data_IF_077322990102
#
_entry.id   IF_077322990102
#
_cell.length_a   1.000
_cell.length_b   1.000
_cell.length_c   1.000
_cell.angle_alpha   90.00
_cell.angle_beta   90.00
_cell.angle_gamma   90.00
#
_symmetry.space_group_name_H-M   'P 1'
#
loop_
_entity.id
_entity.type
_entity.pdbx_description
1 polymer ?
2 non-polymer ?
3 non-polymer ?
4 water ?
#
# COMPACT_ATOMS: atom_id res chain seq x y z
N UNK A 22 6.85 13.94 -22.18
CA UNK A 22 7.51 14.31 -20.90
C UNK A 22 8.73 13.40 -20.63
N UNK A 23 9.92 13.96 -20.87
CA UNK A 23 11.19 13.21 -20.74
C UNK A 23 11.63 12.94 -19.30
N UNK A 24 11.10 13.70 -18.34
CA UNK A 24 11.49 13.57 -16.94
C UNK A 24 10.86 12.36 -16.26
N UNK A 25 10.83 12.40 -14.93
CA UNK A 25 10.24 11.32 -14.13
C UNK A 25 8.80 11.64 -13.73
N UNK A 26 7.96 10.61 -13.75
CA UNK A 26 6.60 10.70 -13.25
C UNK A 26 6.47 9.83 -11.99
N UNK A 27 6.10 10.47 -10.88
CA UNK A 27 6.01 9.81 -9.58
C UNK A 27 4.56 9.57 -9.20
N UNK A 28 4.23 8.33 -8.92
CA UNK A 28 2.88 7.93 -8.53
C UNK A 28 2.77 7.89 -7.01
N UNK A 29 1.78 8.62 -6.47
CA UNK A 29 1.48 8.63 -5.03
C UNK A 29 -0.02 8.49 -4.84
N UNK A 30 -0.44 8.12 -3.63
CA UNK A 30 -1.85 8.18 -3.21
C UNK A 30 -2.08 9.28 -2.18
N UNK A 31 -3.29 9.83 -2.17
CA UNK A 31 -3.71 10.84 -1.18
C UNK A 31 -3.79 10.27 0.23
N UNK A 32 -3.85 11.16 1.21
CA UNK A 32 -3.87 10.77 2.62
C UNK A 32 -2.49 10.40 3.14
N UNK A 33 -2.40 9.21 3.71
CA UNK A 33 -1.23 8.80 4.50
C UNK A 33 0.06 8.84 3.71
N UNK A 34 0.03 8.23 2.54
CA UNK A 34 1.23 8.11 1.74
C UNK A 34 1.74 9.46 1.26
N UNK A 35 0.83 10.35 0.85
CA UNK A 35 1.23 11.71 0.44
C UNK A 35 1.81 12.53 1.61
N UNK A 36 1.13 12.51 2.76
CA UNK A 36 1.59 13.23 3.95
C UNK A 36 3.01 12.88 4.36
N UNK A 37 3.29 11.57 4.38
CA UNK A 37 4.56 11.07 4.89
C UNK A 37 5.65 10.99 3.83
N UNK A 38 5.28 11.05 2.57
CA UNK A 38 6.25 11.13 1.49
C UNK A 38 6.79 12.54 1.28
N UNK A 39 5.96 13.56 1.52
CA UNK A 39 6.32 14.96 1.22
C UNK A 39 7.63 15.44 1.85
N UNK A 40 7.89 15.12 3.14
CA UNK A 40 9.18 15.47 3.74
C UNK A 40 10.37 14.81 3.03
N UNK A 41 10.21 13.57 2.60
CA UNK A 41 11.25 12.88 1.81
C UNK A 41 11.50 13.62 0.50
N UNK A 42 10.43 14.01 -0.19
CA UNK A 42 10.53 14.77 -1.44
C UNK A 42 11.18 16.14 -1.22
N UNK A 43 10.81 16.83 -0.14
CA UNK A 43 11.33 18.16 0.12
C UNK A 43 12.85 18.12 0.30
N UNK A 44 13.32 17.20 1.12
CA UNK A 44 14.75 16.93 1.29
C UNK A 44 15.48 16.63 -0.03
N UNK A 45 14.80 15.97 -0.97
CA UNK A 45 15.34 15.67 -2.30
C UNK A 45 15.24 16.81 -3.32
N UNK A 46 14.75 17.99 -2.91
CA UNK A 46 14.59 19.14 -3.79
C UNK A 46 13.32 19.13 -4.63
N UNK A 47 12.30 18.38 -4.18
CA UNK A 47 11.04 18.28 -4.90
C UNK A 47 9.88 18.68 -3.99
N UNK A 48 9.16 19.73 -4.39
CA UNK A 48 7.98 20.18 -3.65
C UNK A 48 6.81 20.40 -4.60
N UNK A 49 5.63 19.94 -4.19
CA UNK A 49 4.40 20.25 -4.93
C UNK A 49 4.10 21.77 -4.86
N UNK A 50 3.47 22.29 -5.90
CA UNK A 50 3.16 23.73 -5.99
C UNK A 50 1.74 24.07 -5.47
N UNK A 51 0.96 23.03 -5.14
CA UNK A 51 -0.34 23.20 -4.49
C UNK A 51 -0.68 21.90 -3.76
N UNK A 52 -1.78 21.93 -3.01
CA UNK A 52 -2.24 20.78 -2.25
C UNK A 52 -3.12 19.92 -3.16
N UNK A 53 -2.64 18.72 -3.56
CA UNK A 53 -3.49 17.86 -4.39
C UNK A 53 -4.81 17.41 -3.74
N UNK A 54 -4.85 17.35 -2.40
CA UNK A 54 -6.07 17.01 -1.66
C UNK A 54 -7.23 17.96 -1.98
N UNK A 55 -6.91 19.22 -2.25
CA UNK A 55 -7.92 20.25 -2.53
C UNK A 55 -8.10 20.52 -4.05
N UNK A 56 -7.83 19.52 -4.89
CA UNK A 56 -7.94 19.70 -6.34
C UNK A 56 -8.52 18.46 -7.03
N UNK A 57 -9.18 18.71 -8.16
CA UNK A 57 -9.69 17.68 -9.05
C UNK A 57 -8.60 17.22 -10.00
N UNK A 58 -7.60 18.08 -10.25
CA UNK A 58 -6.44 17.71 -11.07
C UNK A 58 -5.78 16.42 -10.56
N UNK A 59 -5.14 15.73 -11.50
CA UNK A 59 -4.50 14.44 -11.25
C UNK A 59 -3.01 14.42 -11.59
N UNK A 60 -2.57 15.32 -12.48
CA UNK A 60 -1.17 15.51 -12.79
C UNK A 60 -0.73 16.83 -12.18
N UNK A 61 0.38 16.81 -11.46
CA UNK A 61 0.85 17.98 -10.72
C UNK A 61 2.32 18.23 -11.00
N UNK A 62 2.67 19.46 -11.40
CA UNK A 62 4.08 19.81 -11.48
C UNK A 62 4.69 19.95 -10.09
N UNK A 63 6.02 19.93 -10.01
CA UNK A 63 6.73 20.20 -8.77
C UNK A 63 7.71 21.36 -8.97
N UNK A 64 8.37 21.77 -7.89
CA UNK A 64 9.47 22.73 -7.94
C UNK A 64 10.65 22.28 -8.82
N UNK A 65 10.79 20.96 -9.03
CA UNK A 65 11.73 20.43 -10.00
C UNK A 65 10.99 20.22 -11.32
N UNK A 66 11.44 20.88 -12.41
CA UNK A 66 10.75 20.71 -13.69
C UNK A 66 10.94 19.32 -14.34
N UNK A 67 11.88 18.50 -13.86
CA UNK A 67 12.03 17.12 -14.34
C UNK A 67 11.16 16.09 -13.60
N UNK A 68 10.41 16.50 -12.58
CA UNK A 68 9.56 15.56 -11.82
C UNK A 68 8.12 16.07 -11.78
N UNK A 69 7.17 15.20 -12.14
CA UNK A 69 5.73 15.47 -11.94
C UNK A 69 5.12 14.33 -11.12
N UNK A 70 3.96 14.59 -10.55
CA UNK A 70 3.32 13.66 -9.61
C UNK A 70 1.92 13.29 -10.10
N UNK A 71 1.64 11.98 -10.18
CA UNK A 71 0.28 11.47 -10.36
C UNK A 71 -0.31 11.11 -9.01
N UNK A 72 -1.57 11.49 -8.81
CA UNK A 72 -2.32 11.17 -7.59
C UNK A 72 -3.33 10.08 -7.94
N UNK A 73 -3.15 8.92 -7.32
CA UNK A 73 -3.87 7.69 -7.68
C UNK A 73 -4.49 7.08 -6.44
N UNK A 74 -5.47 6.21 -6.63
CA UNK A 74 -5.84 5.25 -5.57
C UNK A 74 -4.59 4.39 -5.30
N UNK A 75 -4.39 4.03 -4.04
CA UNK A 75 -3.26 3.18 -3.63
C UNK A 75 -3.17 1.89 -4.45
N UNK A 76 -4.32 1.27 -4.69
CA UNK A 76 -4.36 0.02 -5.47
C UNK A 76 -3.85 0.18 -6.91
N UNK A 77 -3.91 1.39 -7.46
CA UNK A 77 -3.47 1.63 -8.82
C UNK A 77 -2.00 2.03 -8.98
N UNK A 78 -1.33 2.39 -7.89
CA UNK A 78 0.09 2.81 -7.98
C UNK A 78 0.97 1.72 -8.66
N UNK A 79 0.92 0.46 -8.17
CA UNK A 79 1.76 -0.56 -8.82
C UNK A 79 1.46 -0.77 -10.29
N UNK A 80 0.19 -0.67 -10.67
CA UNK A 80 -0.27 -0.82 -12.06
C UNK A 80 0.35 0.26 -12.98
N UNK A 81 0.26 1.54 -12.58
CA UNK A 81 0.86 2.64 -13.37
C UNK A 81 2.38 2.50 -13.47
N UNK A 82 3.00 2.12 -12.34
CA UNK A 82 4.45 1.90 -12.33
C UNK A 82 4.84 0.68 -13.18
N UNK A 83 4.11 -0.43 -13.03
CA UNK A 83 4.36 -1.65 -13.83
C UNK A 83 4.31 -1.39 -15.33
N UNK A 84 3.26 -0.72 -15.79
CA UNK A 84 3.07 -0.41 -17.21
C UNK A 84 3.93 0.74 -17.72
N UNK A 85 4.57 1.48 -16.81
CA UNK A 85 5.43 2.60 -17.19
C UNK A 85 4.70 3.93 -17.41
N UNK A 86 3.43 4.02 -17.02
CA UNK A 86 2.70 5.29 -17.07
C UNK A 86 3.23 6.24 -15.97
N UNK A 87 3.81 5.65 -14.93
CA UNK A 87 4.70 6.34 -13.99
C UNK A 87 6.05 5.59 -14.00
N UNK A 88 7.13 6.33 -13.76
CA UNK A 88 8.48 5.75 -13.71
C UNK A 88 8.75 5.12 -12.36
N UNK A 89 8.17 5.72 -11.32
CA UNK A 89 8.34 5.25 -9.96
C UNK A 89 7.18 5.68 -9.08
N UNK A 90 7.06 5.05 -7.92
CA UNK A 90 5.97 5.38 -7.04
C UNK A 90 6.18 4.85 -5.66
N UNK A 91 5.29 5.26 -4.77
CA UNK A 91 5.31 4.84 -3.39
C UNK A 91 4.02 4.08 -3.12
N UNK A 92 4.18 2.82 -2.70
CA UNK A 92 3.07 1.90 -2.48
C UNK A 92 3.26 1.07 -1.21
N UNK A 93 2.16 0.80 -0.52
CA UNK A 93 2.19 0.00 0.70
C UNK A 93 2.50 -1.45 0.39
N UNK A 94 3.28 -2.09 1.27
CA UNK A 94 3.64 -3.51 1.08
C UNK A 94 2.39 -4.41 0.95
N UNK A 95 1.33 -4.07 1.67
CA UNK A 95 0.03 -4.78 1.56
C UNK A 95 -0.51 -4.79 0.11
N UNK A 96 -0.42 -3.65 -0.57
CA UNK A 96 -0.86 -3.49 -1.97
C UNK A 96 0.07 -4.27 -2.91
N UNK A 97 1.39 -4.16 -2.68
CA UNK A 97 2.38 -4.85 -3.49
C UNK A 97 2.25 -6.36 -3.42
N UNK A 98 2.03 -6.89 -2.21
CA UNK A 98 1.78 -8.34 -2.02
C UNK A 98 0.53 -8.82 -2.71
N UNK A 99 -0.52 -8.01 -2.66
CA UNK A 99 -1.81 -8.37 -3.24
C UNK A 99 -1.79 -8.28 -4.76
N UNK A 100 -1.24 -7.18 -5.27
CA UNK A 100 -1.14 -6.96 -6.71
C UNK A 100 -0.11 -7.90 -7.36
N UNK A 101 0.97 -8.18 -6.66
CA UNK A 101 2.10 -8.90 -7.23
C UNK A 101 3.14 -7.88 -7.65
N UNK A 102 4.37 -8.08 -7.19
CA UNK A 102 5.45 -7.13 -7.43
C UNK A 102 6.51 -7.70 -8.37
N UNK A 103 6.14 -8.69 -9.18
CA UNK A 103 7.10 -9.37 -10.05
C UNK A 103 7.57 -8.53 -11.23
N UNK A 104 6.81 -7.49 -11.61
CA UNK A 104 7.18 -6.67 -12.79
C UNK A 104 7.54 -5.22 -12.46
N UNK A 105 7.90 -4.97 -11.20
CA UNK A 105 8.52 -3.72 -10.77
C UNK A 105 9.74 -4.10 -9.93
N UNK A 106 10.64 -3.14 -9.70
CA UNK A 106 11.74 -3.32 -8.74
C UNK A 106 11.38 -2.60 -7.45
N UNK A 107 11.36 -3.31 -6.32
CA UNK A 107 11.28 -2.66 -5.00
C UNK A 107 12.69 -2.24 -4.56
N UNK A 108 12.93 -0.93 -4.47
CA UNK A 108 14.27 -0.39 -4.19
C UNK A 108 14.54 -0.04 -2.73
N UNK A 109 13.54 0.49 -2.02
CA UNK A 109 13.72 0.99 -0.66
C UNK A 109 12.49 0.74 0.17
N UNK A 110 12.71 0.39 1.43
CA UNK A 110 11.64 0.41 2.41
C UNK A 110 11.70 1.79 3.05
N UNK A 111 10.67 2.60 2.81
CA UNK A 111 10.67 3.99 3.28
C UNK A 111 10.27 4.14 4.75
N UNK A 112 9.82 3.05 5.37
CA UNK A 112 9.42 3.02 6.79
C UNK A 112 8.27 3.99 7.12
N UNK A 113 7.46 4.34 6.14
CA UNK A 113 6.33 5.27 6.33
C UNK A 113 4.99 4.57 6.20
N UNK A 114 3.95 5.20 6.73
CA UNK A 114 2.59 4.66 6.73
C UNK A 114 2.60 3.24 7.30
N UNK A 115 3.21 3.12 8.47
CA UNK A 115 3.39 1.81 9.09
C UNK A 115 2.08 1.25 9.66
N UNK A 116 1.88 -0.05 9.46
CA UNK A 116 0.70 -0.78 9.94
C UNK A 116 0.96 -2.28 9.88
N UNK A 117 -0.05 -3.08 10.20
CA UNK A 117 0.08 -4.54 10.15
C UNK A 117 -1.06 -5.12 9.34
N UNK A 118 -0.79 -6.15 8.54
CA UNK A 118 -1.86 -7.02 8.03
C UNK A 118 -2.21 -8.01 9.13
N UNK A 119 -3.49 -8.07 9.50
CA UNK A 119 -3.96 -8.95 10.57
C UNK A 119 -5.23 -9.69 10.17
N UNK A 120 -5.54 -10.75 10.91
CA UNK A 120 -6.86 -11.34 10.88
C UNK A 120 -7.62 -10.83 12.09
N UNK A 121 -8.95 -10.77 11.97
CA UNK A 121 -9.79 -10.36 13.08
C UNK A 121 -11.20 -10.91 12.94
N UNK A 122 -11.86 -11.09 14.07
CA UNK A 122 -13.24 -11.53 14.13
C UNK A 122 -13.92 -10.88 15.30
N UNK A 123 -15.18 -11.26 15.52
CA UNK A 123 -15.97 -10.77 16.67
C UNK A 123 -15.30 -11.26 17.94
N UNK A 124 -15.18 -10.36 18.94
CA UNK A 124 -14.48 -10.67 20.18
C UNK A 124 -15.11 -11.87 20.92
N UNK A 125 -14.28 -12.85 21.27
CA UNK A 125 -14.69 -14.11 21.93
C UNK A 125 -15.71 -14.95 21.15
N UNK A 126 -15.67 -14.86 19.82
CA UNK A 126 -16.51 -15.71 18.97
C UNK A 126 -15.71 -16.97 18.66
N UNK A 127 -16.31 -18.16 18.86
CA UNK A 127 -15.60 -19.38 18.44
C UNK A 127 -15.57 -19.49 16.93
N UNK A 128 -14.52 -20.10 16.38
CA UNK A 128 -14.48 -20.36 14.94
C UNK A 128 -15.34 -21.59 14.66
N UNK A 129 -16.09 -21.58 13.52
CA UNK A 129 -16.92 -22.73 13.20
C UNK A 129 -16.05 -23.88 12.73
N UNK A 130 -16.52 -25.11 12.91
CA UNK A 130 -15.77 -26.29 12.49
C UNK A 130 -16.16 -26.64 11.05
N UNK A 131 -15.54 -25.90 10.13
CA UNK A 131 -15.72 -26.09 8.69
C UNK A 131 -14.76 -25.15 7.96
N UNK A 132 -14.71 -25.26 6.63
CA UNK A 132 -13.94 -24.35 5.78
C UNK A 132 -14.31 -22.91 6.10
N UNK A 133 -13.31 -22.11 6.47
CA UNK A 133 -13.56 -20.71 6.85
C UNK A 133 -13.83 -19.80 5.66
N UNK A 134 -14.69 -18.80 5.87
CA UNK A 134 -14.96 -17.76 4.90
C UNK A 134 -14.28 -16.49 5.39
N UNK A 135 -13.43 -15.91 4.55
CA UNK A 135 -12.64 -14.74 4.90
C UNK A 135 -13.10 -13.58 4.04
N UNK A 136 -13.66 -12.55 4.68
CA UNK A 136 -14.08 -11.33 3.99
C UNK A 136 -12.90 -10.36 3.95
N UNK A 137 -12.50 -9.93 2.76
CA UNK A 137 -11.29 -9.13 2.64
C UNK A 137 -11.13 -8.50 1.26
N UNK A 138 -10.43 -7.37 1.24
CA UNK A 138 -9.86 -6.81 0.03
C UNK A 138 -8.61 -7.59 -0.44
N UNK A 139 -7.89 -8.20 0.51
CA UNK A 139 -6.60 -8.81 0.24
C UNK A 139 -6.76 -10.32 0.04
N UNK A 140 -7.34 -10.70 -1.09
CA UNK A 140 -7.73 -12.10 -1.33
C UNK A 140 -6.51 -13.01 -1.51
N UNK A 141 -5.52 -12.57 -2.27
CA UNK A 141 -4.25 -13.31 -2.43
C UNK A 141 -3.46 -13.47 -1.13
N UNK A 142 -3.30 -12.37 -0.40
CA UNK A 142 -2.66 -12.39 0.92
C UNK A 142 -3.41 -13.32 1.90
N UNK A 143 -4.73 -13.20 1.95
CA UNK A 143 -5.56 -14.07 2.82
C UNK A 143 -5.37 -15.56 2.50
N UNK A 144 -5.38 -15.91 1.22
CA UNK A 144 -5.23 -17.32 0.82
C UNK A 144 -3.85 -17.85 1.15
N UNK A 145 -2.82 -17.04 0.89
CA UNK A 145 -1.43 -17.43 1.16
C UNK A 145 -1.17 -17.53 2.66
N UNK A 146 -1.63 -16.57 3.45
CA UNK A 146 -1.47 -16.65 4.91
C UNK A 146 -2.14 -17.92 5.47
N UNK A 147 -3.41 -18.13 5.14
CA UNK A 147 -4.12 -19.30 5.66
C UNK A 147 -3.52 -20.63 5.17
N UNK A 148 -2.94 -20.62 3.98
CA UNK A 148 -2.23 -21.79 3.45
C UNK A 148 -1.04 -22.15 4.35
N UNK A 149 -0.32 -21.14 4.84
CA UNK A 149 0.78 -21.34 5.79
C UNK A 149 0.31 -21.90 7.15
N UNK A 150 -0.94 -21.64 7.53
CA UNK A 150 -1.55 -22.20 8.74
C UNK A 150 -2.24 -23.55 8.49
N UNK A 151 -2.09 -24.15 7.30
CA UNK A 151 -2.73 -25.42 6.96
C UNK A 151 -4.20 -25.39 6.55
N UNK A 152 -4.74 -24.19 6.27
CA UNK A 152 -6.16 -24.00 5.92
C UNK A 152 -6.35 -23.57 4.47
N UNK A 153 -7.20 -24.29 3.74
CA UNK A 153 -7.64 -23.87 2.41
C UNK A 153 -8.95 -23.12 2.68
N UNK A 154 -8.96 -21.81 2.45
CA UNK A 154 -10.13 -20.97 2.82
C UNK A 154 -10.93 -20.50 1.62
N UNK A 155 -12.20 -20.18 1.84
CA UNK A 155 -12.98 -19.37 0.90
C UNK A 155 -12.77 -17.90 1.23
N UNK A 156 -12.68 -17.09 0.18
CA UNK A 156 -12.56 -15.64 0.30
C UNK A 156 -13.78 -14.96 -0.31
N UNK A 157 -14.27 -13.93 0.36
CA UNK A 157 -15.34 -13.06 -0.15
C UNK A 157 -14.65 -11.72 -0.42
N UNK A 158 -14.48 -11.39 -1.69
CA UNK A 158 -13.84 -10.15 -2.11
C UNK A 158 -14.73 -8.97 -1.76
N UNK A 159 -14.16 -8.01 -1.03
CA UNK A 159 -14.80 -6.74 -0.69
C UNK A 159 -13.86 -5.61 -1.09
N UNK A 160 -14.40 -4.39 -1.19
CA UNK A 160 -13.62 -3.21 -1.57
C UNK A 160 -13.45 -2.18 -0.46
N UNK A 161 -14.17 -2.35 0.65
CA UNK A 161 -14.00 -1.46 1.80
C UNK A 161 -14.85 -1.89 2.97
N UNK A 162 -14.73 -1.14 4.07
CA UNK A 162 -15.51 -1.36 5.30
C UNK A 162 -15.52 -2.82 5.76
N UNK A 163 -14.33 -3.43 5.77
CA UNK A 163 -14.20 -4.84 6.17
C UNK A 163 -14.74 -5.10 7.57
N UNK A 164 -14.55 -4.15 8.48
CA UNK A 164 -15.05 -4.23 9.87
C UNK A 164 -16.55 -4.53 10.04
N UNK A 165 -17.35 -4.22 9.02
CA UNK A 165 -18.79 -4.55 9.03
C UNK A 165 -19.06 -6.04 8.80
N UNK A 166 -18.26 -6.67 7.96
CA UNK A 166 -18.53 -8.04 7.50
C UNK A 166 -18.84 -9.05 8.65
N UNK A 167 -17.97 -9.12 9.69
CA UNK A 167 -18.29 -10.02 10.82
C UNK A 167 -19.55 -9.68 11.60
N UNK A 168 -19.95 -8.40 11.62
CA UNK A 168 -21.12 -7.97 12.38
C UNK A 168 -22.44 -8.45 11.76
N UNK A 169 -22.47 -8.60 10.44
CA UNK A 169 -23.66 -9.08 9.72
C UNK A 169 -23.49 -10.51 9.18
N UNK A 170 -22.49 -11.24 9.68
CA UNK A 170 -22.26 -12.65 9.32
C UNK A 170 -21.68 -12.93 7.95
N UNK A 171 -21.19 -11.90 7.27
CA UNK A 171 -20.52 -12.08 5.99
C UNK A 171 -19.08 -12.53 6.27
N UNK A 172 -18.85 -13.83 6.25
CA UNK A 172 -17.55 -14.39 6.61
C UNK A 172 -17.32 -14.52 8.11
N UNK A 173 -16.38 -15.39 8.46
CA UNK A 173 -16.05 -15.74 9.84
C UNK A 173 -14.94 -14.87 10.43
N UNK A 174 -14.06 -14.39 9.55
CA UNK A 174 -13.00 -13.48 9.91
C UNK A 174 -12.80 -12.51 8.76
N UNK A 175 -12.02 -11.47 9.04
CA UNK A 175 -11.56 -10.56 8.01
C UNK A 175 -10.06 -10.60 7.98
N UNK A 176 -9.51 -10.14 6.87
CA UNK A 176 -8.12 -9.76 6.77
C UNK A 176 -8.13 -8.30 6.35
N UNK A 177 -7.45 -7.47 7.13
CA UNK A 177 -7.37 -6.05 6.85
C UNK A 177 -6.09 -5.47 7.47
N UNK A 178 -5.69 -4.28 7.02
CA UNK A 178 -4.62 -3.55 7.69
C UNK A 178 -5.14 -2.96 9.00
N UNK A 179 -4.27 -2.96 10.01
CA UNK A 179 -4.58 -2.44 11.33
C UNK A 179 -3.41 -1.55 11.75
N UNK A 180 -3.73 -0.35 12.25
CA UNK A 180 -2.72 0.56 12.79
C UNK A 180 -2.92 0.63 14.32
N UNK A 181 -3.79 1.52 14.79
CA UNK A 181 -4.05 1.67 16.23
C UNK A 181 -4.90 0.56 16.81
N UNK A 182 -5.67 -0.13 15.95
CA UNK A 182 -6.68 -1.07 16.42
C UNK A 182 -8.01 -0.45 16.80
N UNK A 183 -8.16 0.88 16.68
CA UNK A 183 -9.38 1.57 17.15
C UNK A 183 -10.62 1.15 16.35
N UNK A 184 -10.46 0.95 15.05
CA UNK A 184 -11.55 0.46 14.19
C UNK A 184 -12.05 -0.90 14.67
N UNK A 185 -11.13 -1.85 14.90
CA UNK A 185 -11.53 -3.16 15.42
C UNK A 185 -12.30 -3.02 16.74
N UNK A 186 -11.71 -2.32 17.70
CA UNK A 186 -12.30 -2.13 19.04
C UNK A 186 -13.65 -1.41 19.04
N UNK A 187 -13.77 -0.35 18.23
CA UNK A 187 -15.04 0.38 18.08
C UNK A 187 -16.19 -0.54 17.62
N UNK A 188 -15.87 -1.56 16.82
CA UNK A 188 -16.86 -2.46 16.22
C UNK A 188 -17.03 -3.79 16.95
N UNK A 189 -16.49 -3.92 18.16
CA UNK A 189 -16.57 -5.17 18.92
C UNK A 189 -15.73 -6.31 18.34
N UNK A 190 -14.74 -5.99 17.51
CA UNK A 190 -13.82 -6.98 16.94
C UNK A 190 -12.51 -6.97 17.69
N UNK A 191 -11.76 -8.07 17.60
CA UNK A 191 -10.39 -8.15 18.10
C UNK A 191 -9.51 -8.84 17.07
N UNK A 192 -8.24 -8.46 17.04
CA UNK A 192 -7.29 -9.09 16.16
C UNK A 192 -6.99 -10.50 16.67
N UNK A 193 -7.01 -11.46 15.76
CA UNK A 193 -6.73 -12.86 16.07
C UNK A 193 -5.25 -13.16 15.80
N UNK A 194 -4.78 -12.86 14.58
CA UNK A 194 -3.40 -13.16 14.17
C UNK A 194 -2.76 -11.94 13.54
N UNK A 195 -1.45 -11.79 13.79
CA UNK A 195 -0.59 -10.86 13.07
C UNK A 195 -0.07 -11.61 11.86
N UNK A 196 -0.26 -11.04 10.66
CA UNK A 196 0.23 -11.66 9.43
C UNK A 196 1.63 -11.16 9.10
N UNK A 197 1.77 -9.85 8.92
CA UNK A 197 3.07 -9.24 8.71
C UNK A 197 2.99 -7.74 8.95
N UNK A 198 4.15 -7.15 9.23
CA UNK A 198 4.29 -5.71 9.27
C UNK A 198 4.24 -5.12 7.86
N UNK A 199 3.66 -3.94 7.74
CA UNK A 199 3.45 -3.25 6.47
C UNK A 199 4.03 -1.85 6.58
N UNK A 200 4.70 -1.43 5.51
CA UNK A 200 5.20 -0.07 5.35
C UNK A 200 5.27 0.24 3.87
N UNK A 201 5.37 1.53 3.54
CA UNK A 201 5.39 1.95 2.15
C UNK A 201 6.77 1.81 1.54
N UNK A 202 6.81 1.36 0.29
CA UNK A 202 8.04 1.05 -0.43
C UNK A 202 8.15 1.90 -1.69
N UNK A 203 9.39 2.18 -2.09
CA UNK A 203 9.65 2.87 -3.34
C UNK A 203 9.83 1.81 -4.44
N UNK A 204 8.92 1.82 -5.41
CA UNK A 204 8.98 0.89 -6.53
C UNK A 204 9.33 1.66 -7.79
N UNK A 205 10.00 0.98 -8.71
CA UNK A 205 10.43 1.58 -9.98
C UNK A 205 10.06 0.66 -11.14
N UNK A 206 9.75 1.29 -12.28
CA UNK A 206 9.53 0.58 -13.54
C UNK A 206 10.85 -0.02 -13.98
N UNK A 207 10.79 -1.26 -14.46
CA UNK A 207 12.00 -2.01 -14.81
C UNK A 207 12.79 -1.44 -16.00
N UNK A 208 12.12 -0.70 -16.89
CA UNK A 208 12.77 -0.04 -18.02
C UNK A 208 13.25 1.36 -17.63
N UNK A 209 12.42 2.09 -16.88
CA UNK A 209 12.81 3.42 -16.37
C UNK A 209 14.08 3.35 -15.55
N UNK A 210 14.22 2.30 -14.74
CA UNK A 210 15.42 2.10 -13.94
C UNK A 210 16.69 2.06 -14.82
N UNK A 211 16.58 1.41 -15.97
CA UNK A 211 17.69 1.26 -16.91
C UNK A 211 17.94 2.50 -17.76
N UNK A 212 16.87 3.21 -18.13
CA UNK A 212 16.97 4.34 -19.06
C UNK A 212 17.05 5.71 -18.38
N UNK A 213 16.46 5.86 -17.20
CA UNK A 213 16.40 7.16 -16.50
C UNK A 213 17.15 7.15 -15.18
N UNK A 214 18.14 6.27 -15.05
CA UNK A 214 18.89 6.10 -13.80
C UNK A 214 19.59 7.36 -13.32
N UNK A 215 20.11 8.16 -14.26
CA UNK A 215 20.81 9.40 -13.93
C UNK A 215 19.84 10.39 -13.25
N UNK A 216 18.60 10.42 -13.72
CA UNK A 216 17.55 11.21 -13.07
C UNK A 216 17.06 10.63 -11.73
N UNK A 217 16.89 9.30 -11.66
CA UNK A 217 16.44 8.62 -10.45
C UNK A 217 17.47 8.63 -9.30
N UNK A 218 18.75 8.46 -9.64
CA UNK A 218 19.78 8.15 -8.63
C UNK A 218 19.88 9.19 -7.50
N UNK A 219 19.98 10.49 -7.83
CA UNK A 219 20.06 11.49 -6.72
C UNK A 219 18.87 11.46 -5.75
N UNK A 220 17.67 11.19 -6.28
CA UNK A 220 16.44 11.16 -5.49
C UNK A 220 16.40 9.90 -4.62
N UNK A 221 16.80 8.77 -5.20
CA UNK A 221 16.95 7.52 -4.45
C UNK A 221 17.96 7.67 -3.29
N UNK A 222 19.12 8.29 -3.59
CA UNK A 222 20.17 8.53 -2.58
C UNK A 222 19.69 9.48 -1.47
N UNK A 223 18.93 10.49 -1.87
CA UNK A 223 18.37 11.44 -0.92
C UNK A 223 17.40 10.75 0.04
N UNK A 224 16.49 9.96 -0.52
CA UNK A 224 15.48 9.21 0.25
C UNK A 224 16.17 8.25 1.21
N UNK A 225 17.11 7.46 0.68
CA UNK A 225 17.90 6.53 1.49
C UNK A 225 18.59 7.24 2.68
N UNK A 226 19.22 8.38 2.41
CA UNK A 226 19.83 9.19 3.49
C UNK A 226 18.79 9.63 4.55
N UNK A 227 17.64 10.15 4.08
CA UNK A 227 16.59 10.67 4.98
C UNK A 227 15.98 9.61 5.90
N UNK A 228 15.77 8.40 5.39
CA UNK A 228 15.18 7.32 6.17
C UNK A 228 16.15 6.70 7.19
N UNK A 229 17.46 6.90 7.00
CA UNK A 229 18.45 6.52 8.02
C UNK A 229 18.22 7.29 9.34
N UNK A 230 17.96 8.59 9.26
CA UNK A 230 17.56 9.38 10.44
C UNK A 230 16.03 9.43 10.57
X LIG B 1 -9.98 2.55 0.44
X LIG B 1 -8.59 3.33 0.28
X LIG B 1 -8.32 3.61 -1.15
X LIG B 1 -8.62 4.47 1.24
X LIG B 1 -7.53 2.19 0.74
X LIG B 1 -6.70 2.19 2.14
X LIG B 1 -7.40 3.01 3.17
X LIG B 1 -6.31 0.80 2.47
X LIG B 1 -5.31 2.90 1.65
X LIG B 1 -4.93 4.45 1.81
X LIG B 1 -4.60 4.99 0.47
X LIG B 1 -5.88 5.17 2.68
X LIG B 1 -3.56 4.22 2.60
X LIG B 1 -2.37 3.96 1.88
X LIG B 1 -1.58 2.94 2.69
X LIG B 1 -1.51 3.36 4.05
X LIG B 1 -2.26 1.58 2.77
X LIG B 1 -2.12 0.82 1.54
X LIG B 1 -1.47 0.98 3.93
X LIG B 1 -0.24 0.40 3.43
X LIG B 1 -1.14 2.21 4.82
X LIG B 1 -1.91 2.29 6.11
X LIG B 1 -1.40 2.55 7.32
X LIG B 1 -3.23 2.15 6.27
X LIG B 1 -3.52 2.30 7.58
X LIG B 1 -2.38 2.55 8.21
X LIG B 1 -4.79 2.19 8.01
X LIG B 1 -4.98 2.36 9.32
X LIG B 1 -4.19 1.89 5.37
X LIG B 1 -5.51 1.78 5.79
X LIG B 1 -5.82 1.93 7.15
X LIG B 1 -7.24 1.81 7.54
X LIG B 1 -7.59 0.33 7.87
X LIG B 1 -7.97 -0.45 6.71
X LIG B 1 -8.81 0.52 8.73
X LIG B 1 -9.97 0.78 7.97
X LIG B 1 -7.61 2.60 8.70
X LIG B 1 -8.44 1.74 9.56
X LIG B 1 -7.70 1.14 10.70
X LIG B 1 -7.04 2.15 11.42
X LIG B 1 -6.88 1.84 12.96
X LIG B 1 -8.24 2.01 13.52
X LIG B 1 -6.36 0.45 13.02
X LIG B 1 -5.90 2.86 13.39
X LIG C 1 -8.33 4.88 3.63
#
# INVERSE_FOLDING_TARGET
GMTEVTNSLPTSGLLNEANDEFLGLTLALSKGRILEETMPLLRAAGVELLEDPEASRKLIFPTSNPNVRVLILRASDVPTYVEHGAADFGVAGKDVLLEHGANHVYELLDLKIAQCKLMTAGVKDAPLPNRRLRIATKYVNVARAYFASQGQQVDVIKLYGSMELAPLVGLGDLIVDVVDTGNTLRANGLEARDHICDVSSRLIVNQVSYKRKFALLEPILDSFKNSINSTS
PRT O1G PG O2G O3G O3B PB O1B O2B O3A PA O1A O2A O5' C5' C4' O4' C3' O3' C2' O2' C1' N9 C8 C4 C5 N7 C6 N6 N3 C2 N1 C11 C12 O12 C13 O13 O14 C14 C15 O15 P O3P O1P O2P
MG MG
#
